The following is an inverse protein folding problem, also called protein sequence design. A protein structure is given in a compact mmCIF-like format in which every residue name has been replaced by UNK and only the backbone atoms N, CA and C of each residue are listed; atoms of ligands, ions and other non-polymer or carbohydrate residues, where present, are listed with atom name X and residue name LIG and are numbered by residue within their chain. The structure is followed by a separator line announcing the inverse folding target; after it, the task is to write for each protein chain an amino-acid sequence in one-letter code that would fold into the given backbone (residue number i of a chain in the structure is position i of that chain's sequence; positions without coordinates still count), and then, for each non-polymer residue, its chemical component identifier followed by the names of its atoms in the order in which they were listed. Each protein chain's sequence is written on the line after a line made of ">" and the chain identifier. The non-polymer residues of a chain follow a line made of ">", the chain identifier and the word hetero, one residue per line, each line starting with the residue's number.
data_IF_208578744390
#
_entry.id   IF_208578744390
#
_cell.length_a   1.000
_cell.length_b   1.000
_cell.length_c   1.000
_cell.angle_alpha   90.00
_cell.angle_beta   90.00
_cell.angle_gamma   90.00
#
_symmetry.space_group_name_H-M   'P 1'
#
loop_
_entity.id
_entity.type
_entity.pdbx_description
1 polymer ?
#
# COMPACT_ATOMS: atom_id res chain seq x y z
N UNK A 1 -49.52 -9.97 0.41
CA UNK A 1 -48.47 -10.52 1.01
C UNK A 1 -48.09 -11.05 -0.38
N UNK A 2 -46.87 -11.16 -1.02
CA UNK A 2 -46.51 -11.75 -2.59
C UNK A 2 -45.06 -11.84 -1.96
N UNK A 3 -44.82 -13.51 -1.64
CA UNK A 3 -43.42 -14.14 -1.13
C UNK A 3 -42.40 -14.02 -2.37
N UNK A 4 -41.70 -13.31 -2.63
CA UNK A 4 -40.95 -13.59 -3.70
C UNK A 4 -39.38 -14.87 -2.88
N UNK A 5 -39.68 -15.74 -4.06
CA UNK A 5 -38.84 -16.84 -3.71
C UNK A 5 -37.77 -16.67 -4.70
N UNK A 6 -36.36 -15.92 -3.63
CA UNK A 6 -35.06 -16.36 -3.86
C UNK A 6 -34.86 -17.81 -4.58
N UNK A 7 -34.37 -17.88 -5.59
CA UNK A 7 -33.74 -19.26 -5.94
C UNK A 7 -31.89 -18.85 -6.35
N UNK A 8 -31.33 -18.70 -4.61
CA UNK A 8 -30.37 -18.44 -4.89
C UNK A 8 -29.67 -19.94 -5.50
N UNK A 9 -29.65 -19.87 -6.77
CA UNK A 9 -28.70 -21.14 -8.20
C UNK A 9 -27.43 -20.51 -7.69
N UNK A 10 -26.55 -20.79 -7.56
CA UNK A 10 -24.75 -21.15 -7.68
C UNK A 10 -24.44 -20.74 -9.27
N UNK A 11 -24.53 -19.98 -9.79
CA UNK A 11 -23.72 -20.08 -10.78
C UNK A 11 -22.81 -18.94 -11.19
N UNK A 12 -22.20 -18.51 -10.13
CA UNK A 12 -21.16 -17.35 -10.02
C UNK A 12 -19.54 -17.54 -11.00
N UNK A 13 -19.39 -18.80 -11.73
CA UNK A 13 -18.19 -19.17 -12.20
C UNK A 13 -18.20 -19.09 -13.76
N UNK A 14 -19.25 -19.18 -14.50
CA UNK A 14 -19.95 -19.31 -15.64
C UNK A 14 -20.05 -17.83 -16.25
N UNK A 15 -20.83 -17.11 -15.64
CA UNK A 15 -21.30 -16.05 -16.04
C UNK A 15 -20.23 -14.59 -16.36
N UNK A 16 -19.25 -14.53 -15.26
CA UNK A 16 -18.12 -13.50 -15.29
C UNK A 16 -17.18 -13.94 -16.11
N UNK A 17 -16.98 -15.10 -16.78
CA UNK A 17 -16.17 -15.88 -17.61
C UNK A 17 -16.85 -15.15 -19.21
N UNK A 18 -18.24 -15.72 -19.28
CA UNK A 18 -18.80 -15.50 -20.42
C UNK A 18 -18.92 -13.52 -21.12
N UNK A 19 -19.40 -13.01 -19.98
CA UNK A 19 -19.33 -11.54 -19.64
C UNK A 19 -17.91 -11.11 -20.06
N UNK A 20 -17.00 -11.33 -19.54
CA UNK A 20 -15.42 -11.19 -19.67
C UNK A 20 -15.11 -11.40 -21.24
N UNK A 21 -15.59 -12.36 -21.59
CA UNK A 21 -15.31 -13.41 -23.41
C UNK A 21 -15.47 -12.12 -24.10
N UNK A 22 -17.23 -11.82 -23.92
CA UNK A 22 -17.82 -10.83 -24.50
C UNK A 22 -17.28 -9.21 -24.77
N UNK A 23 -16.81 -9.14 -23.78
CA UNK A 23 -16.35 -7.43 -23.76
C UNK A 23 -14.59 -7.44 -24.59
N UNK A 24 -14.01 -8.36 -24.43
CA UNK A 24 -12.59 -8.65 -24.92
C UNK A 24 -12.80 -9.43 -26.06
N UNK A 25 -12.25 -9.41 -27.52
CA UNK A 25 -12.58 -9.82 -28.33
C UNK A 25 -11.38 -11.40 -28.53
N UNK A 26 -10.25 -11.13 -28.05
CA UNK A 26 -9.34 -12.34 -28.07
C UNK A 26 -8.88 -12.54 -26.68
N UNK A 27 -8.25 -14.17 -25.78
CA UNK A 27 -7.81 -13.85 -24.79
C UNK A 27 -6.90 -12.88 -24.65
N UNK A 28 -5.47 -12.35 -25.19
CA UNK A 28 -4.53 -11.86 -25.44
C UNK A 28 -4.76 -10.27 -25.20
N UNK A 29 -5.97 -9.92 -25.64
CA UNK A 29 -6.93 -8.68 -24.92
C UNK A 29 -7.30 -8.29 -23.66
N UNK A 30 -7.47 -9.56 -22.96
CA UNK A 30 -8.08 -9.72 -21.85
C UNK A 30 -6.89 -9.69 -21.07
N UNK A 31 -5.52 -10.28 -21.16
CA UNK A 31 -4.65 -10.48 -20.33
C UNK A 31 -3.87 -9.10 -20.75
N UNK A 32 -3.76 -8.56 -21.43
CA UNK A 32 -3.32 -7.25 -21.54
C UNK A 32 -4.19 -5.99 -21.15
N UNK A 33 -5.45 -5.91 -20.72
CA UNK A 33 -6.05 -5.18 -19.78
C UNK A 33 -6.02 -5.72 -18.39
N UNK A 34 -5.77 -6.65 -18.14
CA UNK A 34 -5.51 -6.73 -16.19
C UNK A 34 -4.12 -6.57 -16.05
N UNK A 35 -2.63 -6.84 -17.18
CA UNK A 35 -1.27 -6.09 -17.25
C UNK A 35 -1.48 -4.46 -16.67
N UNK A 36 -2.70 -3.68 -17.68
CA UNK A 36 -2.09 -2.43 -17.38
C UNK A 36 -3.04 -2.01 -15.95
N UNK A 37 -4.05 -2.63 -16.26
CA UNK A 37 -4.78 -2.38 -14.44
C UNK A 37 -3.53 -2.52 -13.61
N UNK A 38 -3.07 -4.01 -13.18
CA UNK A 38 -1.75 -3.68 -12.49
C UNK A 38 -1.01 -3.19 -12.63
N UNK A 39 -0.21 -2.12 -13.54
CA UNK A 39 0.54 -1.55 -13.50
C UNK A 39 -0.01 -0.28 -13.19
N UNK A 40 -1.28 0.44 -13.39
CA UNK A 40 -1.85 1.36 -12.75
C UNK A 40 -2.37 1.43 -11.60
N UNK A 41 -2.66 0.55 -11.18
CA UNK A 41 -2.71 0.19 -9.64
C UNK A 41 -1.59 0.61 -8.79
N UNK A 42 -0.36 -0.22 -8.95
CA UNK A 42 0.53 -0.35 -8.87
C UNK A 42 1.63 0.95 -9.09
N UNK A 43 1.14 1.61 -10.09
CA UNK A 43 1.74 3.13 -9.82
C UNK A 43 0.93 4.25 -8.81
N UNK A 44 -0.39 3.76 -8.54
CA UNK A 44 -1.25 4.58 -7.90
C UNK A 44 -0.63 4.60 -6.42
N UNK A 45 -0.34 3.09 -6.03
CA UNK A 45 0.04 2.81 -4.61
C UNK A 45 1.01 3.82 -4.44
N UNK A 46 2.30 2.92 -5.33
CA UNK A 46 3.92 3.63 -5.11
C UNK A 46 3.66 5.17 -5.43
N UNK A 47 2.85 6.09 -5.81
CA UNK A 47 2.36 7.25 -5.82
C UNK A 47 2.34 7.68 -4.66
N UNK A 48 0.84 7.00 -4.07
CA UNK A 48 0.70 6.97 -2.23
C UNK A 48 1.49 6.91 -1.64
N UNK A 49 2.53 6.10 -1.62
CA UNK A 49 3.86 5.50 -0.74
C UNK A 49 4.71 6.73 -0.69
N UNK A 50 4.84 7.36 -1.63
CA UNK A 50 5.71 8.39 -2.40
C UNK A 50 5.41 9.40 -1.30
N UNK A 51 4.55 10.23 -1.92
CA UNK A 51 3.38 11.22 -0.91
C UNK A 51 3.63 11.11 0.34
N UNK A 52 3.28 9.93 1.21
CA UNK A 52 3.59 9.84 2.04
C UNK A 52 4.54 9.63 3.24
N UNK A 53 5.93 8.92 2.83
CA UNK A 53 7.25 9.39 2.98
C UNK A 53 7.60 10.48 2.66
N UNK A 54 7.49 11.56 1.69
CA UNK A 54 7.74 13.32 1.73
C UNK A 54 7.32 13.49 2.73
N UNK A 55 5.97 13.27 3.22
CA UNK A 55 4.85 13.86 4.20
C UNK A 55 6.07 13.42 5.63
N UNK A 56 6.51 12.19 6.02
CA UNK A 56 7.06 11.48 6.61
C UNK A 56 8.41 12.25 6.93
N UNK A 57 9.16 12.56 5.83
CA UNK A 57 10.29 12.96 6.37
C UNK A 57 10.46 14.48 6.31
N UNK A 58 9.75 15.74 5.63
CA UNK A 58 9.17 17.00 6.50
C UNK A 58 8.65 16.52 7.85
N UNK A 59 7.88 15.80 8.32
CA UNK A 59 7.55 15.85 9.44
C UNK A 59 8.67 15.59 10.84
N UNK A 60 9.85 14.76 10.06
CA UNK A 60 11.18 14.29 10.80
C UNK A 60 12.22 15.54 10.93
N UNK A 61 12.07 15.87 9.62
CA UNK A 61 12.52 17.30 9.67
C UNK A 61 12.39 18.67 10.64
N UNK A 62 11.17 18.52 10.41
CA UNK A 62 10.65 19.83 11.46
C UNK A 62 10.48 19.36 13.02
N UNK A 63 10.39 18.47 13.18
CA UNK A 63 11.05 17.87 14.55
C UNK A 63 12.31 17.82 14.75
N UNK A 64 13.05 17.47 14.57
CA UNK A 64 14.53 17.91 14.49
C UNK A 64 15.13 19.14 14.84
N UNK A 65 14.25 20.24 14.05
CA UNK A 65 14.54 21.64 14.30
C UNK A 65 14.01 21.98 15.21
N UNK A 66 12.69 21.51 15.56
CA UNK A 66 12.00 21.97 17.10
C UNK A 66 12.21 21.61 18.06
N UNK A 67 12.99 20.23 18.03
CA UNK A 67 13.96 19.94 18.91
C UNK A 67 15.39 20.68 19.64
N UNK A 68 15.88 21.56 18.32
CA UNK A 68 17.17 22.05 18.36
C UNK A 68 16.99 23.42 19.11
N UNK A 69 15.73 23.97 18.81
CA UNK A 69 15.61 25.23 19.44
C UNK A 69 16.32 25.48 20.50
N UNK A 70 17.69 26.55 20.32
CA UNK A 70 18.16 27.28 21.88
C UNK A 70 17.39 28.63 22.01
N UNK A 71 16.11 28.87 21.77
CA UNK A 71 15.90 30.23 22.90
C UNK A 71 15.63 29.99 24.55
N UNK A 72 16.09 31.01 24.98
CA UNK A 72 16.55 30.97 26.12
C UNK A 72 15.08 30.95 27.12
N UNK A 73 13.91 31.76 26.21
CA UNK A 73 13.41 32.72 26.68
C UNK A 73 11.63 31.19 26.87
N UNK A 74 11.59 30.66 25.66
CA UNK A 74 10.35 30.00 25.26
C UNK A 74 11.00 28.88 25.07
N UNK A 75 12.09 28.39 24.34
CA UNK A 75 12.49 27.48 24.13
C UNK A 75 12.01 25.76 24.93
N UNK A 76 11.99 25.81 26.22
CA UNK A 76 11.93 24.76 26.65
C UNK A 76 10.18 24.72 26.91
N UNK A 77 9.39 25.48 26.97
CA UNK A 77 7.56 25.45 26.52
C UNK A 77 7.38 24.77 25.10
N UNK A 78 8.38 25.07 24.70
CA UNK A 78 7.94 25.46 23.11
C UNK A 78 8.47 23.35 22.90
N UNK A 79 9.97 23.57 23.16
CA UNK A 79 9.93 21.79 23.21
C UNK A 79 9.21 20.49 23.83
N UNK A 80 8.45 21.26 25.15
CA UNK A 80 7.50 20.46 25.55
C UNK A 80 6.41 20.26 24.82
N UNK A 81 6.11 20.99 24.05
CA UNK A 81 4.30 20.71 23.35
C UNK A 81 4.51 20.40 21.73
N UNK A 82 5.52 21.09 21.01
CA UNK A 82 5.48 21.18 19.67
C UNK A 82 6.18 19.91 18.90
N UNK A 83 7.34 19.15 19.84
CA UNK A 83 7.64 17.90 19.28
C UNK A 83 6.56 16.72 19.79
N UNK A 84 6.10 16.86 20.83
CA UNK A 84 5.15 15.61 20.62
C UNK A 84 4.12 15.76 20.10
N UNK A 85 3.72 16.47 19.96
CA UNK A 85 2.26 17.02 18.53
C UNK A 85 2.68 17.05 17.50
N UNK A 86 3.73 17.04 16.55
CA UNK A 86 4.77 16.64 15.62
C UNK A 86 4.38 15.40 15.82
N UNK A 87 5.28 14.31 16.88
CA UNK A 87 5.14 13.11 17.12
C UNK A 87 3.81 12.22 16.75
N UNK A 88 2.63 12.63 16.91
CA UNK A 88 1.29 12.47 17.36
C UNK A 88 1.33 12.50 15.93
N UNK A 89 1.16 13.33 15.19
CA UNK A 89 0.79 13.58 14.18
C UNK A 89 1.79 12.45 13.06
N UNK A 90 2.51 12.61 13.18
CA UNK A 90 3.48 11.38 12.53
C UNK A 90 2.95 9.93 12.65
N UNK A 91 2.68 9.59 13.94
CA UNK A 91 2.27 8.40 14.31
C UNK A 91 0.53 8.59 13.77
N UNK A 92 -0.02 9.30 14.03
CA UNK A 92 -1.85 9.34 13.53
C UNK A 92 -1.81 8.77 12.13
N UNK A 93 -0.51 10.23 11.28
CA UNK A 93 -0.91 9.84 9.59
C UNK A 93 0.11 8.38 9.09
N UNK A 94 0.59 8.20 10.41
CA UNK A 94 1.06 6.75 10.06
C UNK A 94 -0.14 5.56 9.86
N UNK A 95 -1.08 5.48 11.08
CA UNK A 95 -1.96 4.75 10.53
C UNK A 95 -3.14 5.41 9.70
N UNK A 96 -3.35 6.03 9.67
CA UNK A 96 -4.32 6.60 8.27
C UNK A 96 -3.90 6.28 7.08
N UNK A 97 -2.86 6.23 7.35
CA UNK A 97 -2.00 5.95 5.71
C UNK A 97 -2.23 3.95 5.44
N UNK A 98 -2.05 3.58 6.58
CA UNK A 98 -2.64 2.02 6.32
C UNK A 98 -3.43 1.21 6.19
N UNK A 99 -4.86 1.99 6.47
CA UNK A 99 -5.66 1.18 5.62
C UNK A 99 -5.88 1.44 3.72
N UNK A 100 -5.18 2.62 3.72
CA UNK A 100 -5.27 3.12 2.14
C UNK A 100 -3.87 2.41 1.26
N UNK A 101 -3.32 2.04 2.03
CA UNK A 101 -2.07 0.99 1.28
C UNK A 101 -2.91 -0.37 1.12
N UNK A 102 -3.22 -0.78 2.40
CA UNK A 102 -3.72 -1.95 2.00
C UNK A 102 -4.91 -2.11 1.60
N UNK A 103 -5.99 -1.21 1.11
CA UNK A 103 -6.81 -1.64 -0.04
C UNK A 103 -6.69 -1.46 -1.28
N UNK A 104 -5.22 -0.67 -1.70
CA UNK A 104 -4.91 -1.15 -2.76
C UNK A 104 -3.94 -2.33 -3.16
N UNK A 105 -3.09 -3.27 -1.82
CA UNK A 105 -3.18 -4.42 -2.31
C UNK A 105 -3.73 -5.39 -2.31
N UNK A 106 -5.06 -5.45 -1.72
CA UNK A 106 -5.85 -6.51 -2.03
C UNK A 106 -6.64 -5.91 -3.06
N UNK A 107 -6.94 -4.92 -3.56
CA UNK A 107 -7.22 -4.57 -5.64
C UNK A 107 -6.41 -5.39 -6.28
N UNK A 108 -5.07 -5.31 -5.98
CA UNK A 108 -3.78 -5.51 -6.80
C UNK A 108 -3.93 -7.37 -7.13
N UNK A 109 -3.90 -7.63 -5.45
CA UNK A 109 -3.98 -9.26 -4.80
C UNK A 109 -4.88 -10.30 -5.81
N UNK A 110 -6.37 -9.27 -5.98
CA UNK A 110 -7.41 -9.61 -6.60
C UNK A 110 -7.34 -10.01 -8.56
N UNK A 111 -6.77 -8.95 -8.59
CA UNK A 111 -6.44 -8.97 -10.54
C UNK A 111 -5.37 -9.91 -10.80
N UNK A 112 -4.29 -10.18 -9.69
CA UNK A 112 -3.23 -11.02 -9.82
C UNK A 112 -4.29 -12.28 -9.80
N UNK A 113 -5.13 -13.06 -8.86
CA UNK A 113 -5.66 -13.93 -8.83
C UNK A 113 -6.74 -14.03 -10.27
N UNK A 114 -6.74 -13.41 -10.40
CA UNK A 114 -7.64 -13.35 -11.88
C UNK A 114 -6.67 -13.78 -12.84
N UNK A 115 -5.97 -13.29 -13.39
CA UNK A 115 -5.08 -13.16 -13.98
C UNK A 115 -3.79 -14.70 -14.09
N UNK A 116 -4.16 -15.69 -13.11
CA UNK A 116 -3.53 -17.08 -12.55
C UNK A 116 -4.24 -17.72 -12.93
N UNK A 117 -5.55 -17.48 -12.57
CA UNK A 117 -6.79 -18.10 -13.09
C UNK A 117 -6.88 -18.83 -14.64
N UNK A 118 -7.09 -17.33 -15.54
CA UNK A 118 -7.08 -17.52 -16.33
C UNK A 118 -5.70 -18.52 -17.31
N UNK A 119 -4.79 -17.67 -16.52
CA UNK A 119 -3.09 -18.88 -17.47
C UNK A 119 -3.79 -20.04 -16.69
N UNK A 120 -4.36 -20.72 -16.14
CA UNK A 120 -4.33 -22.09 -15.67
C UNK A 120 -5.76 -22.53 -16.21
N UNK A 121 -6.44 -21.97 -16.43
CA UNK A 121 -7.64 -22.08 -17.38
C UNK A 121 -7.73 -22.59 -18.74
N UNK A 122 -6.16 -21.74 -19.53
CA UNK A 122 -6.14 -21.77 -21.09
C UNK A 122 -4.80 -21.75 -21.37
N UNK A 123 -4.05 -23.12 -20.91
CA UNK A 123 -3.04 -23.69 -20.76
C UNK A 123 -2.00 -23.37 -22.40
N UNK A 124 -3.15 -23.24 -23.51
CA UNK A 124 -2.48 -22.96 -24.88
C UNK A 124 -1.81 -21.48 -24.92
N UNK A 125 -2.38 -20.59 -24.08
CA UNK A 125 -1.95 -19.34 -23.64
C UNK A 125 -0.61 -18.75 -23.25
N UNK A 126 -0.41 -20.13 -22.27
CA UNK A 126 0.30 -19.53 -21.43
C UNK A 126 1.79 -19.93 -22.03
N UNK A 127 1.73 -21.25 -23.02
CA UNK A 127 2.69 -21.43 -23.83
C UNK A 127 2.94 -20.27 -25.28
N UNK A 128 1.93 -20.17 -25.54
CA UNK A 128 2.54 -19.03 -26.86
C UNK A 128 2.77 -17.65 -26.40
N UNK A 129 2.66 -17.44 -24.86
CA UNK A 129 2.96 -16.74 -24.19
C UNK A 129 4.75 -16.89 -23.89
N UNK A 130 4.97 -17.97 -23.63
CA UNK A 130 6.43 -18.51 -22.96
C UNK A 130 7.55 -18.79 -24.47
N UNK A 131 6.87 -18.91 -25.35
CA UNK A 131 7.52 -18.47 -26.61
C UNK A 131 8.01 -17.57 -27.22
N UNK A 132 7.22 -16.32 -26.68
CA UNK A 132 8.35 -14.95 -26.91
C UNK A 132 9.57 -14.88 -25.96
N UNK A 133 10.63 -14.73 -26.36
CA UNK A 133 12.25 -15.06 -25.94
C UNK A 133 12.43 -13.24 -25.54
N UNK A 134 11.57 -12.48 -24.50
CA UNK A 134 10.91 -11.34 -23.90
C UNK A 134 10.71 -11.65 -22.30
N UNK A 135 9.58 -12.78 -22.26
CA UNK A 135 8.77 -13.02 -21.00
C UNK A 135 8.63 -14.49 -21.11
N UNK A 136 9.66 -14.95 -20.54
CA UNK A 136 10.23 -15.92 -20.28
C UNK A 136 9.09 -16.18 -18.03
N UNK A 137 8.46 -17.22 -18.02
CA UNK A 137 7.98 -17.17 -17.20
C UNK A 137 9.09 -16.94 -15.60
N UNK A 138 10.08 -17.34 -15.67
CA UNK A 138 11.26 -16.91 -14.55
C UNK A 138 11.75 -15.46 -14.56
N UNK A 139 11.41 -14.65 -15.36
CA UNK A 139 11.34 -13.27 -15.48
C UNK A 139 10.34 -12.40 -14.58
N UNK A 140 9.01 -13.22 -14.33
CA UNK A 140 7.69 -12.45 -14.12
C UNK A 140 7.86 -12.58 -12.68
N UNK A 141 8.60 -12.91 -11.95
CA UNK A 141 8.79 -13.07 -10.47
C UNK A 141 8.17 -13.09 -9.70
N UNK A 142 6.64 -13.81 -9.11
CA UNK A 142 5.72 -13.16 -8.29
C UNK A 142 6.36 -13.19 -7.39
N UNK A 143 7.62 -13.81 -6.90
CA UNK A 143 8.06 -13.55 -5.45
C UNK A 143 8.92 -12.37 -5.26
N UNK A 144 9.39 -11.58 -6.31
CA UNK A 144 10.23 -10.06 -6.35
C UNK A 144 9.06 -9.50 -6.21
N UNK A 145 8.04 -9.29 -6.72
CA UNK A 145 6.85 -8.35 -6.77
C UNK A 145 6.28 -8.17 -5.61
N UNK A 146 5.52 -9.38 -4.67
CA UNK A 146 5.25 -9.60 -3.62
C UNK A 146 5.67 -9.19 -2.77
N UNK A 147 6.79 -9.65 -2.77
CA UNK A 147 8.31 -9.39 -1.78
C UNK A 147 8.18 -7.11 -1.83
N UNK A 148 8.32 -6.54 -2.80
CA UNK A 148 8.20 -5.33 -2.76
C UNK A 148 7.22 -4.31 -2.60
N UNK A 149 5.70 -5.33 -2.40
CA UNK A 149 4.37 -4.86 -1.84
C UNK A 149 4.06 -4.97 -0.71
N UNK A 150 4.98 -5.99 0.23
CA UNK A 150 5.09 -6.33 1.27
C UNK A 150 6.11 -5.21 2.20
N UNK A 151 6.49 -4.73 1.11
CA UNK A 151 7.71 -3.30 1.86
C UNK A 151 6.67 -2.09 2.31
N UNK A 152 5.73 -1.89 0.86
CA UNK A 152 4.83 -0.82 1.57
C UNK A 152 3.83 -0.95 2.49
N UNK A 153 3.33 -1.83 2.82
CA UNK A 153 2.23 -2.55 3.99
C UNK A 153 3.25 -2.19 5.10
N UNK A 154 4.42 -2.65 5.43
CA UNK A 154 5.53 -2.79 6.43
C UNK A 154 5.36 -0.94 6.65
N UNK A 155 6.03 -0.25 5.64
CA UNK A 155 6.44 0.82 6.24
C UNK A 155 5.35 1.62 6.93
N UNK A 156 4.17 2.08 7.16
CA UNK A 156 3.41 2.55 8.15
C UNK A 156 3.90 1.97 9.23
N UNK A 157 3.93 1.09 9.61
CA UNK A 157 4.18 0.43 11.22
C UNK A 157 5.32 0.78 11.72
N UNK A 158 6.07 0.84 10.63
CA UNK A 158 7.85 1.02 10.70
C UNK A 158 8.00 2.60 11.76
N UNK A 159 7.12 3.46 10.52
CA UNK A 159 6.70 5.03 11.27
C UNK A 159 5.79 5.02 12.42
N UNK A 160 5.26 4.48 12.67
CA UNK A 160 4.65 4.63 13.40
C UNK A 160 5.05 4.72 14.77
N UNK A 161 5.74 3.06 14.66
CA UNK A 161 6.76 2.88 15.91
C UNK A 161 7.49 4.17 16.27
N UNK A 162 8.09 4.10 15.02
CA UNK A 162 9.18 5.12 15.19
C UNK A 162 8.76 6.56 15.74
N UNK A 163 7.38 7.32 15.15
CA UNK A 163 7.01 8.32 16.06
C UNK A 163 6.48 8.23 17.59
N UNK A 164 6.22 6.67 17.77
CA UNK A 164 5.85 6.60 19.42
C UNK A 164 7.13 6.68 20.35
N UNK A 165 8.24 6.18 19.36
CA UNK A 165 9.74 6.23 20.46
C UNK A 165 10.31 7.62 20.26
N UNK A 166 10.11 8.39 19.48
CA UNK A 166 10.52 10.00 19.38
C UNK A 166 9.73 10.67 20.80
N UNK A 167 8.34 10.88 20.23
CA UNK A 167 7.78 11.49 21.18
C UNK A 167 7.39 10.80 22.75
N UNK A 168 8.19 9.89 22.93
CA UNK A 168 8.02 9.37 24.28
C UNK A 168 9.32 9.76 24.66
N UNK A 169 10.57 9.68 23.84
CA UNK A 169 11.49 10.51 24.15
C UNK A 169 11.89 11.82 24.53
N UNK A 170 11.35 12.30 23.47
CA UNK A 170 10.60 13.85 23.59
C UNK A 170 10.20 14.50 24.89
N UNK A 171 9.33 13.44 25.69
CA UNK A 171 8.91 13.55 27.08
C UNK A 171 9.66 13.47 28.16
N UNK A 172 10.07 11.80 27.69
CA UNK A 172 11.32 11.97 28.74
C UNK A 172 12.55 12.87 29.03
N UNK A 173 12.83 13.32 27.98
CA UNK A 173 14.39 14.29 28.21
C UNK A 173 13.99 15.56 29.08
N UNK A 174 12.48 16.06 28.80
CA UNK A 174 11.93 17.38 29.61
C UNK A 174 11.64 16.92 30.99
N UNK A 175 11.10 15.65 31.23
CA UNK A 175 10.37 15.27 33.09
C UNK A 175 11.16 14.79 33.31
N UNK A 176 12.51 13.61 32.96
CA UNK A 176 13.63 13.56 33.68
C UNK A 176 14.92 14.46 33.99
N UNK A 177 15.07 15.42 33.35
CA UNK A 177 15.73 16.83 33.50
C UNK A 177 16.92 16.19 33.39
N UNK A 178 17.32 16.13 31.93
CA UNK A 178 18.54 15.92 31.79
C UNK A 178 18.93 17.64 30.83
N UNK A 179 18.56 18.79 32.61
CA UNK A 179 18.73 19.78 32.48
C UNK A 179 19.42 20.13 32.20
N UNK A 180 20.21 20.85 31.07
CA UNK A 180 21.45 22.17 30.50
C UNK A 180 20.77 23.15 31.15
#
# INVERSE_FOLDING_TARGET
>A
MSRILTSQSIDTGTSASEHDAKMFGSPKDRLDFYRKEIQYETTILANRTDAYLAAQSFLVIAFASSMANLNPDWGKLFTLFVPPFLALLGALSSLNAWPGIRAAYDIIDHWHYKQSELLRSEPIMGIAYDESPLFNEHESTHKGYRKALLFSMRTPWIFAIFWVLLGGWAVIIQVVGFGG
#
